data_IF_491420617212
#
_entry.id   IF_491420617212
#
_cell.length_a   1.000
_cell.length_b   1.000
_cell.length_c   1.000
_cell.angle_alpha   90.00
_cell.angle_beta   90.00
_cell.angle_gamma   90.00
#
_symmetry.space_group_name_H-M   'P 1'
#
loop_
_entity.id
_entity.type
_entity.pdbx_description
1 polymer ?
#
# COMPACT_ATOMS: atom_id res chain seq x y z
N UNK A 1 79.34 14.53 -4.99
CA UNK A 1 78.55 16.27 -5.30
C UNK A 1 77.68 16.02 -7.15
N UNK A 2 76.60 15.17 -6.20
CA UNK A 2 75.97 14.47 -7.64
C UNK A 2 74.49 14.64 -7.87
N UNK A 3 74.26 15.45 -8.94
CA UNK A 3 72.75 16.23 -8.69
C UNK A 3 71.84 15.23 -8.95
N UNK A 4 70.81 15.91 -8.24
CA UNK A 4 69.56 15.08 -8.05
C UNK A 4 68.60 15.64 -9.34
N UNK A 5 67.78 14.49 -10.12
CA UNK A 5 67.28 14.56 -11.17
C UNK A 5 65.99 15.82 -10.92
N UNK A 6 65.62 16.36 -11.67
CA UNK A 6 64.16 17.47 -12.01
C UNK A 6 63.43 16.30 -12.14
N UNK A 7 61.97 16.35 -11.52
CA UNK A 7 60.66 16.16 -12.04
C UNK A 7 60.27 17.00 -13.28
N UNK A 8 59.89 15.77 -14.28
CA UNK A 8 59.35 16.48 -15.62
C UNK A 8 57.89 17.07 -15.62
N UNK A 9 57.77 18.53 -15.51
CA UNK A 9 56.18 19.11 -15.43
C UNK A 9 55.48 18.92 -16.23
N UNK A 10 54.57 18.05 -15.89
CA UNK A 10 53.22 17.17 -16.86
C UNK A 10 52.37 18.07 -17.14
N UNK A 11 51.76 19.11 -17.37
CA UNK A 11 51.00 19.94 -17.50
C UNK A 11 49.56 19.04 -18.37
N UNK A 12 48.76 18.63 -17.30
CA UNK A 12 47.67 18.32 -17.83
C UNK A 12 46.35 19.46 -18.14
N UNK A 13 45.84 19.17 -19.32
CA UNK A 13 44.68 19.81 -19.32
C UNK A 13 43.77 19.31 -18.61
N UNK A 14 42.61 20.83 -18.10
CA UNK A 14 41.90 20.58 -17.13
C UNK A 14 40.37 20.49 -18.31
N UNK A 15 39.70 19.45 -18.14
CA UNK A 15 38.57 19.30 -18.64
C UNK A 15 37.63 20.55 -18.61
N UNK A 16 37.38 20.97 -20.26
CA UNK A 16 36.33 22.32 -19.86
C UNK A 16 34.93 21.28 -19.38
N UNK A 17 34.30 22.01 -18.77
CA UNK A 17 32.71 21.52 -18.11
C UNK A 17 32.55 22.00 -19.03
N UNK A 18 31.33 21.87 -20.19
CA UNK A 18 30.45 22.56 -20.80
C UNK A 18 29.44 23.01 -19.54
N UNK A 19 29.43 24.28 -20.16
CA UNK A 19 28.49 24.92 -19.42
C UNK A 19 27.07 25.01 -19.78
N UNK A 20 26.55 24.43 -20.60
CA UNK A 20 25.31 24.32 -21.36
C UNK A 20 24.38 22.89 -20.57
N UNK A 21 23.28 23.63 -20.39
CA UNK A 21 22.47 22.61 -19.30
C UNK A 21 21.62 21.91 -20.51
N UNK A 22 22.12 19.96 -20.17
CA UNK A 22 21.69 19.67 -21.57
C UNK A 22 19.69 19.66 -21.83
N UNK A 23 19.94 19.51 -23.72
CA UNK A 23 19.56 19.91 -24.04
C UNK A 23 18.00 18.80 -24.07
N UNK A 24 16.82 19.71 -23.06
CA UNK A 24 15.68 18.33 -22.81
C UNK A 24 15.29 17.43 -24.06
N UNK A 25 15.49 16.03 -23.40
CA UNK A 25 15.21 15.06 -24.26
C UNK A 25 13.67 15.06 -25.17
N UNK A 26 13.78 15.10 -26.25
CA UNK A 26 12.54 15.07 -26.99
C UNK A 26 11.35 14.81 -26.02
N UNK A 27 10.01 15.52 -26.37
CA UNK A 27 8.81 15.17 -25.72
C UNK A 27 8.13 14.17 -26.64
N UNK A 28 7.79 12.76 -26.35
CA UNK A 28 7.75 11.55 -27.35
C UNK A 28 6.60 12.25 -28.16
N UNK A 29 6.83 12.42 -29.39
CA UNK A 29 5.91 12.45 -30.54
C UNK A 29 4.18 11.74 -30.35
N UNK A 30 2.98 12.36 -30.15
CA UNK A 30 2.19 11.99 -29.84
C UNK A 30 2.00 10.31 -30.73
N UNK A 31 2.34 10.04 -31.87
CA UNK A 31 2.88 9.12 -32.14
C UNK A 31 2.43 7.75 -31.16
N UNK A 32 3.11 8.09 -30.28
CA UNK A 32 3.12 6.88 -29.44
C UNK A 32 1.91 6.46 -28.29
N UNK A 33 1.13 7.62 -28.19
CA UNK A 33 -0.18 7.32 -27.69
C UNK A 33 -1.30 6.44 -28.11
N UNK A 34 -1.38 6.38 -29.34
CA UNK A 34 -1.89 5.32 -30.37
C UNK A 34 -2.29 4.12 -30.13
N UNK A 35 -0.32 3.37 -29.27
CA UNK A 35 -0.24 1.98 -29.52
C UNK A 35 -0.72 1.09 -27.91
N UNK A 36 -1.09 2.07 -27.43
CA UNK A 36 -1.81 1.58 -25.68
C UNK A 36 -3.41 0.78 -26.16
N UNK A 37 -3.14 -0.46 -25.26
CA UNK A 37 -4.46 -1.26 -25.45
C UNK A 37 -5.80 -0.54 -25.11
N UNK A 38 -6.87 -0.26 -25.85
CA UNK A 38 -8.06 0.33 -25.90
C UNK A 38 -7.78 -0.03 -23.80
N UNK A 39 -8.43 0.90 -23.48
CA UNK A 39 -8.97 1.19 -21.70
C UNK A 39 -9.91 0.36 -21.66
N UNK A 40 -9.68 -0.66 -21.29
CA UNK A 40 -10.85 -1.46 -20.72
C UNK A 40 -12.22 -0.80 -20.21
N UNK A 41 -13.16 -2.06 -20.40
CA UNK A 41 -14.59 -1.31 -20.64
C UNK A 41 -14.76 -0.58 -19.38
N UNK A 42 -15.07 0.27 -18.85
CA UNK A 42 -15.68 0.46 -17.77
C UNK A 42 -15.94 -0.76 -16.98
N UNK A 43 -15.10 -0.74 -15.42
CA UNK A 43 -15.76 -2.23 -14.64
C UNK A 43 -17.26 -1.81 -14.63
N UNK A 44 -18.23 -3.02 -14.38
CA UNK A 44 -19.39 -2.68 -13.98
C UNK A 44 -19.52 -2.76 -12.42
N UNK A 45 -20.13 -1.18 -12.05
CA UNK A 45 -20.31 -0.78 -10.81
C UNK A 45 -20.34 -2.37 -9.49
N UNK A 46 -18.88 -2.50 -8.99
CA UNK A 46 -19.56 -3.77 -8.06
C UNK A 46 -20.24 -2.99 -6.45
N UNK A 47 -21.48 -3.01 -6.45
CA UNK A 47 -22.41 -2.66 -5.51
C UNK A 47 -22.76 -4.04 -4.74
N UNK A 48 -21.61 -4.14 -3.46
CA UNK A 48 -21.78 -5.44 -2.42
C UNK A 48 -23.34 -6.04 -2.02
N UNK A 49 -24.32 -4.98 -1.77
CA UNK A 49 -25.70 -4.75 -1.67
C UNK A 49 -26.05 -5.99 -2.79
N UNK A 50 -26.25 -5.55 -4.01
CA UNK A 50 -26.56 -6.37 -4.85
C UNK A 50 -26.65 -7.91 -4.97
N UNK A 51 -25.60 -8.17 -4.22
CA UNK A 51 -24.54 -9.78 -4.20
C UNK A 51 -25.09 -10.20 -2.71
N UNK A 52 -25.10 -9.41 -1.99
CA UNK A 52 -25.06 -9.69 -0.55
C UNK A 52 -25.97 -8.55 0.60
N UNK A 53 -27.79 -8.77 -0.09
CA UNK A 53 -28.81 -7.84 0.32
C UNK A 53 -28.65 -7.85 1.80
N UNK A 54 -28.63 -9.22 2.24
CA UNK A 54 -28.65 -9.15 3.98
C UNK A 54 -27.58 -8.61 4.53
N UNK A 55 -26.49 -8.44 4.02
CA UNK A 55 -25.10 -8.24 4.77
C UNK A 55 -25.01 -6.94 5.30
N UNK A 56 -25.15 -7.42 6.65
CA UNK A 56 -25.07 -6.24 7.76
C UNK A 56 -23.62 -5.41 8.09
N UNK A 57 -23.86 -4.37 8.30
CA UNK A 57 -22.77 -3.62 7.94
C UNK A 57 -22.56 -2.89 9.64
N UNK A 58 -21.53 -3.06 10.46
CA UNK A 58 -21.26 -2.83 11.69
C UNK A 58 -19.86 -2.34 11.64
N UNK A 59 -20.23 -1.21 12.66
CA UNK A 59 -18.80 -0.11 12.95
C UNK A 59 -18.41 -0.38 14.31
N UNK A 60 -17.43 -0.78 14.57
CA UNK A 60 -16.94 -1.26 16.14
C UNK A 60 -15.49 0.02 16.38
N UNK A 61 -15.97 0.66 17.32
CA UNK A 61 -15.23 1.33 18.22
C UNK A 61 -14.28 1.05 19.68
N UNK A 62 -14.80 0.17 19.90
CA UNK A 62 -14.42 -0.59 21.54
C UNK A 62 -14.34 -2.01 21.11
N UNK A 63 -12.69 -2.50 22.32
CA UNK A 63 -12.25 -3.52 21.57
C UNK A 63 -12.90 -5.05 22.40
N UNK A 64 -14.29 -4.64 23.43
CA UNK A 64 -15.12 -5.55 23.90
C UNK A 64 -15.96 -5.89 23.05
N UNK A 65 -16.72 -4.63 22.62
CA UNK A 65 -17.67 -4.83 21.37
C UNK A 65 -16.86 -5.61 20.21
N UNK A 66 -15.88 -5.12 19.59
CA UNK A 66 -15.54 -5.73 18.69
C UNK A 66 -14.63 -7.35 19.04
N UNK A 67 -14.52 -7.86 20.24
CA UNK A 67 -14.42 -9.51 20.47
C UNK A 67 -15.76 -10.08 20.25
N UNK A 68 -16.89 -9.44 21.07
CA UNK A 68 -18.53 -10.10 21.13
C UNK A 68 -18.89 -10.47 19.23
N UNK A 69 -18.11 -9.20 18.80
CA UNK A 69 -18.94 -9.46 17.21
C UNK A 69 -18.29 -10.41 16.54
N UNK A 70 -16.81 -10.47 16.93
CA UNK A 70 -15.79 -11.07 16.22
C UNK A 70 -16.06 -12.64 16.36
N UNK A 71 -16.38 -12.88 17.25
CA UNK A 71 -17.02 -14.10 18.13
C UNK A 71 -17.97 -14.90 16.71
N UNK A 72 -18.86 -14.57 16.60
CA UNK A 72 -19.83 -15.03 15.83
C UNK A 72 -19.13 -15.65 14.36
N UNK A 73 -17.94 -15.19 13.80
CA UNK A 73 -17.35 -14.90 12.54
C UNK A 73 -17.19 -16.40 12.18
N UNK A 74 -17.59 -16.98 11.54
CA UNK A 74 -17.11 -18.44 11.17
C UNK A 74 -15.67 -18.29 10.27
N UNK A 75 -14.73 -19.83 10.42
CA UNK A 75 -13.65 -19.45 9.56
C UNK A 75 -13.73 -20.00 8.28
N UNK A 76 -13.30 -19.56 6.85
CA UNK A 76 -13.74 -19.54 5.88
C UNK A 76 -13.20 -18.76 5.04
N UNK A 77 -13.06 -18.18 3.88
CA UNK A 77 -12.73 -17.03 2.81
C UNK A 77 -13.46 -15.93 3.57
N UNK A 78 -12.45 -14.58 3.91
CA UNK A 78 -12.88 -13.39 3.94
C UNK A 78 -12.19 -12.21 3.48
N UNK A 79 -13.54 -11.54 2.95
CA UNK A 79 -12.58 -10.02 2.28
C UNK A 79 -11.85 -9.31 3.53
N UNK A 80 -10.37 -8.74 3.18
CA UNK A 80 -10.18 -7.85 4.12
C UNK A 80 -9.13 -7.00 4.00
N UNK A 81 -8.96 -5.70 4.37
CA UNK A 81 -8.09 -4.33 3.85
C UNK A 81 -7.90 -4.20 5.04
N UNK A 82 -6.64 -2.61 4.75
CA UNK A 82 -6.46 -2.20 6.35
C UNK A 82 -6.29 -0.77 5.50
N UNK A 83 -6.66 0.00 6.55
CA UNK A 83 -6.37 1.72 6.06
C UNK A 83 -5.86 2.30 6.97
N UNK A 84 -4.73 3.58 7.00
CA UNK A 84 -3.82 4.25 7.33
C UNK A 84 -4.25 5.44 6.73
N UNK A 85 -3.88 6.56 7.91
CA UNK A 85 -3.92 7.89 7.55
C UNK A 85 -2.31 8.41 6.87
N UNK A 86 -3.43 9.05 5.57
CA UNK A 86 -1.84 9.36 4.57
C UNK A 86 -0.17 9.99 4.74
N UNK A 87 0.77 9.68 4.62
CA UNK A 87 1.50 10.48 4.78
C UNK A 87 2.28 11.33 3.37
N UNK A 88 2.32 12.69 3.58
CA UNK A 88 2.69 13.29 1.99
C UNK A 88 4.09 13.74 2.21
N UNK A 89 5.01 13.36 3.30
CA UNK A 89 6.22 13.42 3.41
C UNK A 89 7.08 12.12 2.46
N UNK A 90 7.87 12.91 1.37
CA UNK A 90 8.72 12.01 0.75
C UNK A 90 9.88 11.11 1.49
N UNK A 91 9.37 9.94 1.32
CA UNK A 91 10.67 9.34 2.49
C UNK A 91 10.24 8.56 3.83
N UNK A 92 9.12 9.38 4.44
CA UNK A 92 8.58 9.01 5.61
C UNK A 92 7.61 7.79 6.40
N UNK A 93 8.20 6.79 7.16
CA UNK A 93 7.11 5.75 7.53
C UNK A 93 5.86 6.08 7.18
N UNK A 94 4.82 5.08 7.02
CA UNK A 94 3.63 5.28 6.78
C UNK A 94 3.49 5.16 8.43
N UNK A 95 2.14 5.35 9.01
CA UNK A 95 1.58 5.36 9.68
C UNK A 95 1.07 3.88 10.48
N UNK A 96 0.92 3.72 11.50
CA UNK A 96 0.26 2.83 11.53
C UNK A 96 -1.12 2.33 11.55
N UNK A 97 -1.98 1.36 11.31
CA UNK A 97 -3.51 0.73 10.87
C UNK A 97 -3.79 1.80 12.10
N UNK A 98 -5.14 2.38 11.02
CA UNK A 98 -6.53 2.96 11.57
C UNK A 98 -7.67 2.18 11.13
N UNK A 99 -7.78 1.33 10.87
CA UNK A 99 -9.21 0.76 10.65
C UNK A 99 -8.85 -0.70 9.68
N UNK A 100 -9.37 -1.78 10.26
CA UNK A 100 -9.46 -2.95 9.86
C UNK A 100 -10.55 -3.26 9.16
N UNK A 101 -10.66 -3.33 7.65
CA UNK A 101 -11.86 -4.36 7.23
C UNK A 101 -12.20 -5.62 6.90
N UNK A 102 -12.92 -6.22 7.31
CA UNK A 102 -13.45 -7.75 7.31
C UNK A 102 -14.84 -7.90 6.94
N UNK A 103 -14.96 -9.21 5.61
CA UNK A 103 -16.07 -9.23 5.18
C UNK A 103 -16.67 -10.53 5.05
N UNK A 104 -17.52 -11.10 5.11
CA UNK A 104 -18.26 -12.33 4.69
C UNK A 104 -19.31 -12.35 4.04
N UNK A 105 -20.03 -13.04 3.34
CA UNK A 105 -21.71 -13.15 2.90
C UNK A 105 -22.55 -12.47 3.75
N UNK A 106 -22.01 -12.34 5.10
CA UNK A 106 -23.30 -11.64 5.99
C UNK A 106 -22.94 -10.85 6.72
N UNK A 107 -21.45 -10.18 6.81
CA UNK A 107 -21.23 -9.65 7.67
C UNK A 107 -20.37 -7.90 6.80
N UNK A 108 -19.71 -7.38 7.15
CA UNK A 108 -19.07 -6.12 6.92
C UNK A 108 -18.76 -5.58 7.87
N UNK A 109 -17.10 -5.96 8.74
CA UNK A 109 -17.35 -5.50 10.36
C UNK A 109 -15.94 -4.28 9.93
N UNK A 110 -16.17 -2.93 10.37
CA UNK A 110 -15.30 -2.20 9.78
C UNK A 110 -14.74 -1.43 11.54
N UNK A 111 -13.60 -1.96 11.44
CA UNK A 111 -12.81 -1.82 13.42
C UNK A 111 -11.87 -0.91 13.53
N UNK A 112 -12.27 0.11 14.01
CA UNK A 112 -11.09 1.41 13.77
C UNK A 112 -10.39 0.90 15.53
N UNK A 113 -9.13 0.83 15.00
CA UNK A 113 -8.46 0.09 16.24
C UNK A 113 -7.44 1.19 16.94
N UNK A 114 -7.65 2.39 15.73
CA UNK A 114 -7.10 3.95 16.66
C UNK A 114 -8.18 4.60 18.03
N UNK A 115 -9.23 3.95 17.83
CA UNK A 115 -10.24 4.64 18.84
C UNK A 115 -10.60 3.57 19.58
N UNK A 116 -9.86 2.42 19.90
CA UNK A 116 -9.92 1.09 21.02
C UNK A 116 -8.18 1.64 21.90
N UNK A 117 -8.84 1.12 23.59
CA UNK A 117 -7.69 1.38 24.08
C UNK A 117 -6.63 -0.14 24.34
N UNK A 118 -6.85 -1.01 23.52
CA UNK A 118 -5.87 -1.91 23.51
C UNK A 118 -6.60 -2.50 21.77
N UNK A 119 -5.94 -3.29 21.19
CA UNK A 119 -6.34 -4.18 19.92
C UNK A 119 -6.94 -5.40 20.49
N UNK A 120 -8.15 -5.48 19.52
CA UNK A 120 -9.03 -6.83 20.25
C UNK A 120 -8.32 -8.26 19.78
N UNK A 121 -8.46 -9.11 20.85
CA UNK A 121 -8.05 -10.55 20.75
C UNK A 121 -8.77 -11.18 20.19
N UNK A 122 -9.61 -11.06 19.81
CA UNK A 122 -10.85 -11.76 18.39
C UNK A 122 -10.44 -11.70 17.29
N UNK A 123 -9.78 -10.65 16.84
CA UNK A 123 -9.36 -9.95 15.58
C UNK A 123 -8.10 -10.80 15.46
N UNK A 124 -7.13 -10.45 16.31
CA UNK A 124 -5.72 -11.28 16.66
C UNK A 124 -6.21 -12.43 16.01
N UNK A 125 -6.91 -13.16 17.04
CA UNK A 125 -6.70 -14.86 16.54
C UNK A 125 -7.46 -14.81 15.11
N UNK A 126 -8.13 -14.42 14.27
CA UNK A 126 -8.70 -14.46 13.01
C UNK A 126 -7.58 -13.89 12.29
N UNK A 127 -6.87 -13.01 12.49
CA UNK A 127 -5.84 -12.59 11.56
C UNK A 127 -4.32 -13.58 11.55
N UNK A 128 -4.41 -14.52 13.03
CA UNK A 128 -3.32 -15.40 12.93
C UNK A 128 -4.15 -16.83 12.39
N UNK A 129 -5.22 -17.04 12.66
CA UNK A 129 -5.86 -18.09 12.26
C UNK A 129 -5.97 -18.84 10.73
N UNK A 130 -4.88 -20.03 10.48
CA UNK A 130 -5.24 -20.44 9.10
C UNK A 130 -6.30 -20.87 8.63
N UNK A 131 -7.06 -21.19 9.30
CA UNK A 131 -8.76 -21.60 8.89
C UNK A 131 -9.63 -20.38 8.54
N UNK A 132 -8.88 -19.23 8.51
CA UNK A 132 -9.58 -17.74 7.75
C UNK A 132 -8.58 -17.28 6.32
N UNK A 133 -8.98 -18.19 5.40
CA UNK A 133 -8.57 -17.24 4.13
C UNK A 133 -8.98 -16.17 3.88
N UNK A 134 -7.81 -15.02 3.92
CA UNK A 134 -8.31 -13.87 3.86
C UNK A 134 -7.61 -13.33 2.10
N UNK A 135 -9.01 -12.33 1.69
CA UNK A 135 -8.55 -12.55 0.50
C UNK A 135 -8.88 -10.88 -0.09
N UNK A 136 -7.68 -9.82 -0.34
CA UNK A 136 -7.55 -8.80 -0.43
C UNK A 136 -6.53 -8.24 -1.39
N UNK A 137 -6.27 -7.32 -1.58
CA UNK A 137 -5.69 -6.69 -2.90
C UNK A 137 -4.37 -5.93 -2.41
N UNK A 138 -2.95 -6.32 -2.43
CA UNK A 138 -1.75 -5.67 -1.86
C UNK A 138 -1.35 -6.57 -0.68
N UNK A 139 -1.99 -7.42 -0.50
CA UNK A 139 -2.03 -8.48 0.99
C UNK A 139 0.16 -8.44 1.04
N UNK A 140 0.64 -8.49 0.16
CA UNK A 140 2.25 -8.29 0.27
C UNK A 140 2.99 -7.45 0.86
N UNK A 141 2.07 -6.33 1.32
CA UNK A 141 2.95 -5.54 1.84
C UNK A 141 1.75 -5.57 3.40
N UNK A 142 1.00 -6.07 3.80
CA UNK A 142 0.09 -6.20 4.59
C UNK A 142 0.64 -7.37 5.45
N UNK A 143 1.49 -7.78 5.22
CA UNK A 143 2.04 -9.23 6.30
C UNK A 143 3.32 -8.75 6.33
N UNK A 144 3.70 -8.08 7.98
CA UNK A 144 4.51 -7.53 8.64
C UNK A 144 5.71 -6.85 7.96
#
# INVERSE_FOLDING_TARGET
MDARPQPASSSTPTPAFSTEPPEPSPIPQASAIEKLPPRPAPTCGYVWREWSPNATVVYLRNSDEANRHLSTMTPGCIGFDLEWKPVFAKGAQENPVALVQLANDDMIYLVQVTAMKEFPSKLKEILEDPAYTKAGVGIQGSLL
#
